data_IF_033181847268
#
_entry.id   IF_033181847268
#
_cell.length_a   1.000
_cell.length_b   1.000
_cell.length_c   1.000
_cell.angle_alpha   90.00
_cell.angle_beta   90.00
_cell.angle_gamma   90.00
#
_symmetry.space_group_name_H-M   'P 1'
#
loop_
_entity.id
_entity.type
_entity.pdbx_description
1 polymer ?
#
# COMPACT_ATOMS: atom_id res chain seq x y z
N UNK A 1 -4.13 61.79 27.17
CA UNK A 1 -4.55 60.36 27.39
C UNK A 1 -5.96 59.88 26.21
N UNK A 2 -6.73 60.07 26.12
CA UNK A 2 -7.89 59.88 25.12
C UNK A 2 -7.57 59.87 23.92
N UNK A 3 -6.91 61.04 23.38
CA UNK A 3 -6.46 61.07 21.69
C UNK A 3 -5.45 59.69 21.34
N UNK A 4 -4.58 59.54 22.30
CA UNK A 4 -3.39 58.22 22.48
C UNK A 4 -4.47 56.63 22.06
N UNK A 5 -5.62 56.82 23.56
CA UNK A 5 -6.03 55.61 23.48
C UNK A 5 -7.07 55.82 22.13
N UNK A 6 -7.68 56.77 21.72
CA UNK A 6 -8.80 56.79 20.07
C UNK A 6 -7.59 56.68 19.04
N UNK A 7 -6.48 56.68 19.16
CA UNK A 7 -5.44 55.86 17.65
C UNK A 7 -5.29 54.52 17.91
N UNK A 8 -5.01 54.60 19.33
CA UNK A 8 -4.78 52.86 19.21
C UNK A 8 -5.58 51.81 19.07
N UNK A 9 -6.72 52.34 19.40
CA UNK A 9 -8.18 51.88 19.47
C UNK A 9 -8.40 51.64 18.02
N UNK A 10 -8.46 53.02 17.12
CA UNK A 10 -8.49 53.05 15.52
C UNK A 10 -7.28 52.37 14.94
N UNK A 11 -6.33 52.53 15.01
CA UNK A 11 -5.13 50.99 14.85
C UNK A 11 -5.54 50.09 14.69
N UNK A 12 -6.03 49.19 16.09
CA UNK A 12 -6.58 47.78 16.55
C UNK A 12 -7.36 47.60 15.50
N UNK A 13 -8.77 48.88 15.40
CA UNK A 13 -9.78 48.43 14.40
C UNK A 13 -9.59 48.30 13.08
N UNK A 14 -8.78 49.20 12.51
CA UNK A 14 -7.78 49.31 11.20
C UNK A 14 -6.91 47.93 10.94
N UNK A 15 -6.31 47.54 11.77
CA UNK A 15 -5.75 46.33 12.18
C UNK A 15 -7.01 45.07 12.04
N UNK A 16 -7.94 44.86 12.88
CA UNK A 16 -8.97 43.76 12.61
C UNK A 16 -9.80 43.61 11.16
N UNK A 17 -9.90 44.98 10.59
CA UNK A 17 -10.25 45.69 9.37
C UNK A 17 -9.62 45.07 8.63
N UNK A 18 -8.21 45.17 8.34
CA UNK A 18 -7.43 44.73 7.34
C UNK A 18 -6.68 43.01 7.33
N UNK A 19 -7.61 42.80 8.81
CA UNK A 19 -7.45 40.93 9.02
C UNK A 19 -7.82 40.68 8.19
N UNK A 20 -7.48 40.06 6.96
CA UNK A 20 -8.22 38.96 6.30
C UNK A 20 -8.49 37.76 6.68
N UNK A 21 -9.70 37.40 7.81
CA UNK A 21 -10.10 36.26 8.45
C UNK A 21 -9.47 35.25 7.40
N UNK A 22 -8.67 34.15 7.66
CA UNK A 22 -8.25 33.17 7.12
C UNK A 22 -9.63 32.35 6.54
N UNK A 23 -10.14 32.14 5.51
CA UNK A 23 -11.54 31.30 4.89
C UNK A 23 -11.13 30.12 6.08
N UNK A 24 -12.68 29.60 6.71
CA UNK A 24 -12.51 28.96 7.78
C UNK A 24 -11.72 27.28 7.47
N UNK A 25 -11.81 27.08 6.14
CA UNK A 25 -10.99 26.02 5.68
C UNK A 25 -9.45 25.58 5.83
N UNK A 26 -9.06 26.95 5.66
CA UNK A 26 -7.28 27.72 6.18
C UNK A 26 -7.36 27.53 7.42
N UNK A 27 -8.44 27.91 8.08
CA UNK A 27 -8.15 27.52 9.41
C UNK A 27 -8.22 26.14 9.95
N UNK A 28 -8.94 25.51 9.58
CA UNK A 28 -9.35 23.91 9.89
C UNK A 28 -7.98 23.53 9.54
N UNK A 29 -7.04 23.77 8.28
CA UNK A 29 -6.12 23.35 8.05
C UNK A 29 -4.96 23.65 8.47
N UNK A 30 -4.67 24.50 8.85
CA UNK A 30 -3.80 25.30 9.93
C UNK A 30 -3.32 24.41 11.16
N UNK A 31 -4.95 24.36 11.86
CA UNK A 31 -4.88 23.59 13.10
C UNK A 31 -4.85 22.04 12.55
N UNK A 32 -5.37 21.43 12.00
CA UNK A 32 -4.56 20.05 11.27
C UNK A 32 -2.90 19.51 11.28
N UNK A 33 -2.98 20.53 10.30
CA UNK A 33 -1.68 20.64 10.08
C UNK A 33 -0.09 21.46 11.40
N UNK A 34 -0.91 21.28 12.67
CA UNK A 34 -0.02 21.54 13.78
C UNK A 34 0.74 20.81 14.59
N UNK A 35 1.94 21.02 14.99
CA UNK A 35 2.76 19.95 15.24
C UNK A 35 2.47 19.01 16.89
N UNK A 36 1.42 20.02 17.25
CA UNK A 36 0.41 19.50 18.91
C UNK A 36 -0.43 18.62 18.35
N UNK A 37 -0.12 17.31 19.54
CA UNK A 37 -1.66 16.15 19.13
C UNK A 37 -2.48 16.82 19.48
N UNK A 38 -2.88 17.49 20.76
CA UNK A 38 -3.98 17.74 21.16
C UNK A 38 -4.77 18.68 20.42
N UNK A 39 -4.29 20.10 19.91
CA UNK A 39 -4.73 20.30 18.74
C UNK A 39 -5.20 19.97 17.69
N UNK A 40 -4.30 19.28 16.99
CA UNK A 40 -4.98 18.19 15.39
C UNK A 40 -6.34 17.54 15.88
N UNK A 41 -6.29 16.91 17.46
CA UNK A 41 -7.31 16.28 17.67
C UNK A 41 -8.92 16.66 18.22
N UNK A 42 -8.08 18.11 18.53
CA UNK A 42 -9.33 19.34 18.54
C UNK A 42 -10.10 19.05 17.67
N UNK A 43 -9.47 19.66 16.19
CA UNK A 43 -9.60 20.13 15.37
C UNK A 43 -10.19 19.61 14.39
N UNK A 44 -9.49 18.13 14.55
CA UNK A 44 -10.89 17.22 14.16
C UNK A 44 -12.38 17.07 14.31
N UNK A 45 -12.21 17.09 15.73
CA UNK A 45 -13.54 16.81 16.31
C UNK A 45 -14.30 18.09 15.99
N UNK A 46 -14.04 19.30 15.96
CA UNK A 46 -14.86 20.82 15.59
C UNK A 46 -14.99 20.48 14.18
N UNK A 47 -13.77 20.16 13.11
CA UNK A 47 -14.30 20.13 11.86
C UNK A 47 -15.45 18.82 11.65
N UNK A 48 -15.44 18.04 11.99
CA UNK A 48 -16.84 17.23 12.01
C UNK A 48 -18.16 18.04 12.34
N UNK A 49 -18.13 18.65 13.13
CA UNK A 49 -19.31 19.54 14.14
C UNK A 49 -19.79 20.74 12.42
N UNK A 50 -18.54 21.20 11.94
CA UNK A 50 -18.59 22.45 11.34
C UNK A 50 -18.85 21.97 9.80
N UNK A 51 -18.23 20.53 9.59
CA UNK A 51 -18.74 20.39 8.10
C UNK A 51 -20.27 20.17 8.03
N UNK A 52 -20.71 19.33 8.99
CA UNK A 52 -21.98 19.20 9.05
C UNK A 52 -23.35 19.96 9.45
N UNK A 53 -22.73 21.64 9.81
CA UNK A 53 -23.35 22.72 9.68
C UNK A 53 -23.07 23.31 8.58
N UNK A 54 -22.27 23.30 8.37
CA UNK A 54 -21.97 23.95 6.69
C UNK A 54 -22.21 23.51 5.69
N UNK A 55 -22.41 22.19 5.46
CA UNK A 55 -23.03 21.68 4.36
C UNK A 55 -24.22 21.77 4.20
N UNK A 56 -25.17 21.90 5.22
CA UNK A 56 -26.60 22.33 5.50
C UNK A 56 -27.08 23.83 4.90
N UNK A 57 -25.92 24.70 5.24
CA UNK A 57 -26.36 25.84 4.83
C UNK A 57 -25.85 26.49 3.45
N UNK A 58 -24.75 25.83 2.82
CA UNK A 58 -24.27 25.99 1.10
C UNK A 58 -22.58 25.59 1.03
N UNK A 59 -23.45 24.97 -0.13
CA UNK A 59 -22.12 23.94 -0.95
C UNK A 59 -21.17 24.32 -0.65
N UNK A 60 -20.42 23.41 -0.58
CA UNK A 60 -18.43 23.57 -0.55
C UNK A 60 -18.26 23.94 -2.04
N UNK A 61 -17.53 24.71 -2.57
CA UNK A 61 -16.99 24.55 -3.23
C UNK A 61 -15.30 23.72 -3.91
N UNK A 62 -15.36 23.08 -4.65
CA UNK A 62 -13.70 21.99 -4.78
C UNK A 62 -12.72 22.81 -4.63
N UNK A 63 -12.33 24.09 -4.45
CA UNK A 63 -10.93 24.51 -3.79
C UNK A 63 -11.14 24.83 -2.35
N UNK A 64 -12.68 24.79 -1.85
CA UNK A 64 -12.31 24.50 -0.34
C UNK A 64 -12.39 23.47 0.40
N UNK A 65 -12.42 22.66 -0.40
CA UNK A 65 -12.18 20.87 0.28
C UNK A 65 -10.89 20.78 -0.39
N UNK A 66 -10.49 21.02 -1.36
CA UNK A 66 -9.00 20.67 -1.59
C UNK A 66 -8.30 21.66 -0.55
N UNK A 67 -8.48 22.59 -0.04
CA UNK A 67 -7.41 23.49 1.31
C UNK A 67 -7.74 22.51 2.52
N UNK A 68 -9.11 21.88 3.11
CA UNK A 68 -9.08 20.80 4.00
C UNK A 68 -8.23 19.77 3.60
N UNK A 69 -8.25 18.92 2.59
CA UNK A 69 -7.58 17.61 1.97
C UNK A 69 -6.45 17.83 2.40
N UNK A 70 -5.32 19.50 2.22
CA UNK A 70 -4.32 19.60 2.55
C UNK A 70 -4.51 19.96 3.90
N UNK A 71 -5.10 20.19 4.25
CA UNK A 71 -5.19 20.42 6.36
C UNK A 71 -5.22 18.52 6.65
N UNK A 72 -5.39 17.92 6.59
CA UNK A 72 -6.15 16.11 6.47
C UNK A 72 -4.83 15.25 6.14
N UNK A 73 -4.19 16.02 5.05
CA UNK A 73 -3.08 15.57 4.88
C UNK A 73 -1.78 15.82 5.72
N UNK A 74 -1.77 16.59 6.39
CA UNK A 74 -0.65 17.33 6.90
C UNK A 74 -0.92 16.68 8.20
N UNK A 75 -2.42 16.70 8.83
CA UNK A 75 -2.73 15.80 9.78
C UNK A 75 -1.99 14.21 9.74
N UNK A 76 -2.47 13.97 8.76
CA UNK A 76 -1.72 11.87 8.92
C UNK A 76 0.23 11.91 8.41
N UNK A 77 0.52 13.08 7.92
CA UNK A 77 1.75 13.61 8.21
C UNK A 77 2.59 13.41 8.98
N UNK A 78 1.90 14.05 10.34
CA UNK A 78 2.71 14.48 11.61
C UNK A 78 1.63 13.40 12.83
N UNK A 79 1.05 12.27 12.19
CA UNK A 79 0.63 11.17 12.95
C UNK A 79 1.76 10.17 12.95
N UNK A 80 2.25 9.75 14.07
CA UNK A 80 3.93 8.76 13.81
C UNK A 80 3.50 7.73 14.44
N UNK A 81 2.33 7.13 15.62
CA UNK A 81 1.99 6.50 16.15
C UNK A 81 1.30 5.76 15.23
N UNK A 82 1.38 4.85 14.97
CA UNK A 82 0.65 3.62 13.99
C UNK A 82 -1.28 3.43 14.68
N UNK A 83 -0.97 2.80 16.07
CA UNK A 83 -2.78 2.81 16.12
C UNK A 83 -3.20 4.41 16.37
N UNK A 84 -2.53 5.74 16.18
CA UNK A 84 -3.33 6.36 16.17
C UNK A 84 -3.17 7.10 14.36
N UNK A 85 -2.45 6.24 13.88
CA UNK A 85 -2.58 6.41 11.94
C UNK A 85 -4.03 5.52 11.39
N UNK A 86 -3.91 4.70 12.40
CA UNK A 86 -5.17 3.86 11.91
C UNK A 86 -6.52 4.72 12.10
N UNK A 87 -6.65 5.07 13.49
CA UNK A 87 -7.70 5.83 13.96
C UNK A 87 -7.56 6.89 13.27
N UNK A 88 -6.90 7.78 12.89
CA UNK A 88 -7.29 9.08 12.21
C UNK A 88 -7.17 9.03 10.79
N UNK A 89 -7.16 7.79 10.14
CA UNK A 89 -7.36 7.35 8.50
C UNK A 89 -9.03 7.21 8.55
N UNK A 90 -8.98 6.00 9.59
CA UNK A 90 -11.40 5.65 9.70
C UNK A 90 -11.67 7.21 10.15
N UNK A 91 -11.21 8.07 10.67
CA UNK A 91 -11.70 9.02 11.46
C UNK A 91 -12.30 10.26 10.22
N UNK A 92 -11.26 10.02 9.22
CA UNK A 92 -10.75 10.76 7.81
C UNK A 92 -12.09 10.54 7.17
N UNK A 93 -12.17 8.82 6.37
CA UNK A 93 -13.23 8.06 6.08
C UNK A 93 -14.65 8.69 6.83
N UNK A 94 -15.04 8.36 8.15
CA UNK A 94 -15.87 9.05 8.49
C UNK A 94 -16.40 10.70 8.20
N UNK A 95 -15.47 11.34 7.51
CA UNK A 95 -16.25 12.83 7.11
C UNK A 95 -16.76 12.69 5.99
N UNK A 96 -16.83 11.51 5.41
CA UNK A 96 -17.80 11.53 3.87
C UNK A 96 -19.31 11.69 4.59
N UNK A 97 -19.30 11.05 5.56
CA UNK A 97 -20.81 11.21 6.28
C UNK A 97 -21.59 12.37 7.16
N UNK A 98 -20.09 13.06 6.57
CA UNK A 98 -20.83 15.01 7.79
C UNK A 98 -21.36 16.00 6.49
N UNK A 99 -21.23 15.07 5.09
CA UNK A 99 -21.35 16.13 4.19
C UNK A 99 -23.43 15.86 3.67
N UNK A 100 -24.19 16.81 3.49
CA UNK A 100 -25.36 16.60 3.20
C UNK A 100 -25.82 15.95 1.90
N UNK A 101 -25.18 16.53 0.72
CA UNK A 101 -25.71 16.11 -0.11
C UNK A 101 -24.46 14.90 -0.80
N UNK A 102 -24.97 14.12 -1.90
CA UNK A 102 -24.21 13.52 -2.44
C UNK A 102 -23.06 13.75 -3.38
N UNK A 103 -23.30 15.18 -4.25
CA UNK A 103 -22.45 15.67 -4.94
C UNK A 103 -21.56 16.06 -4.17
N UNK A 104 -21.50 16.85 -2.58
CA UNK A 104 -20.87 17.17 -1.72
C UNK A 104 -19.57 16.01 -1.61
N UNK A 105 -20.33 14.75 -1.23
CA UNK A 105 -19.46 13.40 -1.02
C UNK A 105 -18.78 13.17 -1.82
N UNK A 106 -18.96 13.03 -3.64
CA UNK A 106 -18.57 12.58 -4.81
C UNK A 106 -17.03 14.19 -5.06
N UNK A 107 -17.45 15.21 -4.65
CA UNK A 107 -15.98 15.85 -4.62
C UNK A 107 -15.07 15.81 -3.46
N UNK A 108 -15.46 15.40 -2.28
CA UNK A 108 -14.49 15.51 -1.45
C UNK A 108 -14.21 14.26 -1.82
N UNK A 109 -14.30 13.22 -2.65
CA UNK A 109 -14.03 11.81 -2.94
C UNK A 109 -12.68 12.04 -4.50
N UNK A 110 -13.23 13.25 -5.11
CA UNK A 110 -12.64 13.46 -6.28
C UNK A 110 -11.20 14.46 -5.36
N UNK A 111 -11.27 14.95 -4.60
CA UNK A 111 -10.43 16.28 -4.14
C UNK A 111 -9.48 15.04 -3.27
N UNK A 112 -9.64 14.05 -2.62
CA UNK A 112 -8.74 13.21 -2.31
C UNK A 112 -8.17 12.76 -3.01
N UNK A 113 -8.16 12.17 -4.54
CA UNK A 113 -7.77 11.36 -5.17
C UNK A 113 -6.17 12.93 -5.80
N UNK A 114 -7.35 13.69 -6.05
CA UNK A 114 -6.08 15.09 -6.51
C UNK A 114 -4.91 15.42 -5.83
N UNK A 115 -5.44 15.77 -4.34
CA UNK A 115 -4.40 16.41 -3.10
C UNK A 115 -3.55 14.91 -2.87
N UNK A 116 -3.71 13.63 -3.32
CA UNK A 116 -2.72 12.59 -2.65
C UNK A 116 -1.32 12.20 -3.96
N UNK A 117 -2.38 12.29 -4.67
CA UNK A 117 -1.95 12.55 -6.17
C UNK A 117 -0.27 13.57 -6.58
N UNK A 118 -0.94 14.54 -6.25
CA UNK A 118 -0.43 15.99 -6.00
C UNK A 118 1.15 16.11 -4.83
N UNK A 119 0.81 14.88 -4.06
CA UNK A 119 1.83 14.68 -3.01
C UNK A 119 3.02 13.77 -3.09
N UNK A 120 2.30 12.48 -4.01
CA UNK A 120 2.68 11.42 -4.40
C UNK A 120 4.19 11.15 -3.53
N UNK A 121 4.81 12.07 -5.12
CA UNK A 121 6.33 11.80 -4.39
C UNK A 121 6.95 12.73 -3.70
N UNK A 122 6.13 13.77 -2.70
CA UNK A 122 6.84 14.48 -1.94
C UNK A 122 6.95 13.40 -0.46
N UNK A 123 6.12 12.23 -0.81
CA UNK A 123 6.35 11.28 0.44
C UNK A 123 7.74 10.76 0.73
N UNK A 124 8.69 10.38 1.90
CA UNK A 124 9.63 10.28 2.26
C UNK A 124 8.78 8.69 2.64
N UNK A 125 10.29 7.78 2.24
CA UNK A 125 10.14 6.26 2.29
C UNK A 125 9.69 5.68 3.81
N UNK A 126 9.45 6.44 4.72
CA UNK A 126 9.41 6.59 6.30
C UNK A 126 7.91 6.61 6.05
N UNK A 127 6.78 7.89 5.58
CA UNK A 127 5.93 8.09 5.78
C UNK A 127 5.00 6.96 4.48
N UNK A 128 5.19 6.50 3.62
CA UNK A 128 4.64 6.14 2.21
C UNK A 128 3.79 4.88 3.01
N UNK A 129 4.16 4.11 3.96
CA UNK A 129 3.25 2.74 4.65
C UNK A 129 2.11 3.67 5.03
N UNK A 130 1.57 4.92 6.05
CA UNK A 130 0.75 5.10 6.45
C UNK A 130 -0.49 6.25 4.88
N UNK A 131 0.46 6.40 4.12
CA UNK A 131 -0.34 6.86 3.43
C UNK A 131 -1.18 5.98 2.58
N UNK A 132 -0.45 5.07 2.44
CA UNK A 132 -0.63 3.50 1.51
C UNK A 132 -2.31 2.78 2.12
N UNK A 133 -1.81 3.09 3.48
CA UNK A 133 -3.15 2.45 4.33
C UNK A 133 -4.01 3.66 4.48
N UNK A 134 -3.92 4.63 4.45
CA UNK A 134 -5.07 5.82 4.71
C UNK A 134 -5.50 5.89 3.08
N UNK A 135 -5.21 5.17 1.81
CA UNK A 135 -5.86 5.23 0.71
C UNK A 135 -6.72 3.83 0.74
N UNK A 136 -6.12 2.44 1.36
CA UNK A 136 -6.66 1.74 2.14
C UNK A 136 -8.33 2.00 2.50
N UNK A 137 -8.01 2.57 3.49
CA UNK A 137 -9.12 2.96 4.25
C UNK A 137 -10.39 4.09 3.94
N UNK A 138 -9.88 4.92 2.47
CA UNK A 138 -10.58 5.81 2.60
C UNK A 138 -11.10 5.09 1.30
N UNK A 139 -10.59 4.26 0.64
CA UNK A 139 -11.88 3.37 -0.20
C UNK A 139 -12.46 2.18 0.12
N UNK A 140 -12.25 1.80 1.53
CA UNK A 140 -13.09 1.14 2.35
C UNK A 140 -14.52 2.01 2.87
N UNK A 141 -14.50 3.63 2.95
CA UNK A 141 -15.27 4.08 3.44
C UNK A 141 -16.23 4.60 1.60
N UNK A 142 -15.48 4.50 1.11
CA UNK A 142 -16.54 4.62 -0.55
C UNK A 142 -16.81 3.72 -0.76
N UNK A 143 -16.76 2.51 -0.59
CA UNK A 143 -17.62 1.28 -0.74
C UNK A 143 -18.97 1.30 0.47
N UNK A 144 -18.45 1.79 1.21
CA UNK A 144 -19.69 2.03 2.56
C UNK A 144 -20.40 2.94 2.06
N UNK A 145 -20.17 3.65 1.50
CA UNK A 145 -20.95 5.07 0.48
C UNK A 145 -22.43 4.22 -0.26
N UNK A 146 -21.44 3.30 -1.32
CA UNK A 146 -22.46 2.57 -2.11
C UNK A 146 -23.63 1.95 -1.33
N UNK A 147 -23.32 1.04 0.30
CA UNK A 147 -24.19 0.65 0.61
C UNK A 147 -25.01 1.62 1.03
N UNK A 148 -24.62 2.57 1.75
CA UNK A 148 -25.36 3.66 2.24
C UNK A 148 -26.57 4.06 1.13
N UNK A 149 -26.30 4.08 0.09
CA UNK A 149 -27.28 4.53 -0.84
C UNK A 149 -27.98 3.18 -1.52
N UNK A 150 -27.90 2.33 -1.01
CA UNK A 150 -28.70 1.12 -1.52
C UNK A 150 -27.95 0.59 -3.12
N UNK A 151 -27.02 0.70 -3.42
CA UNK A 151 -26.37 0.46 -4.73
C UNK A 151 -26.93 1.11 -5.62
N UNK A 152 -27.39 2.42 -5.68
CA UNK A 152 -28.12 3.86 -6.41
C UNK A 152 -27.67 3.16 -7.98
N UNK A 153 -27.61 2.95 -8.66
CA UNK A 153 -26.23 2.23 -10.17
C UNK A 153 -25.97 4.05 -10.62
N UNK A 154 -26.97 5.43 -10.57
CA UNK A 154 -26.34 6.46 -10.88
C UNK A 154 -25.24 6.89 -10.14
N UNK A 155 -25.19 6.28 -8.56
CA UNK A 155 -24.16 6.79 -7.64
C UNK A 155 -22.79 5.90 -8.12
N UNK A 156 -22.71 4.66 -8.08
CA UNK A 156 -21.74 3.83 -8.68
C UNK A 156 -21.52 4.27 -10.15
N UNK A 157 -22.20 4.89 -10.90
CA UNK A 157 -21.29 5.45 -12.55
C UNK A 157 -20.88 6.41 -12.30
N UNK A 158 -21.45 7.29 -11.45
CA UNK A 158 -20.33 8.58 -11.31
C UNK A 158 -19.31 8.28 -10.79
N UNK A 159 -19.00 7.36 -9.28
CA UNK A 159 -17.48 7.68 -8.77
C UNK A 159 -17.02 6.22 -9.81
N UNK A 160 -17.02 5.17 -10.83
CA UNK A 160 -16.60 4.92 -11.30
C UNK A 160 -15.97 5.52 -12.65
N UNK A 161 -16.39 6.93 -12.65
CA UNK A 161 -16.42 7.38 -14.02
C UNK A 161 -15.29 8.05 -13.81
N UNK A 162 -15.57 8.97 -12.10
CA UNK A 162 -14.56 9.88 -11.67
C UNK A 162 -13.12 8.80 -11.69
N UNK A 163 -13.07 7.58 -11.25
CA UNK A 163 -11.86 6.79 -11.34
C UNK A 163 -11.67 6.69 -12.67
N UNK A 164 -11.75 6.32 -13.09
CA UNK A 164 -11.55 6.30 -14.64
C UNK A 164 -10.70 7.67 -15.25
N UNK A 165 -11.59 8.96 -14.60
CA UNK A 165 -10.19 10.44 -15.01
C UNK A 165 -9.82 9.98 -14.01
N UNK A 166 -9.17 9.55 -12.97
CA UNK A 166 -8.44 9.64 -12.10
C UNK A 166 -7.41 8.66 -11.89
N UNK A 167 -7.10 7.68 -10.81
CA UNK A 167 -5.72 6.72 -10.58
C UNK A 167 -6.18 5.19 -11.89
N UNK A 168 -6.79 5.48 -12.34
CA UNK A 168 -7.63 4.53 -13.48
C UNK A 168 -7.47 5.60 -14.91
N UNK A 169 -6.85 6.31 -14.90
CA UNK A 169 -6.36 6.95 -16.20
C UNK A 169 -4.84 6.29 -16.91
N UNK A 170 -4.90 5.81 -17.66
CA UNK A 170 -3.41 5.57 -18.24
C UNK A 170 -2.65 6.97 -18.54
N UNK A 171 -3.19 7.84 -19.38
CA UNK A 171 -3.00 9.19 -20.27
C UNK A 171 -2.29 10.27 -19.13
N UNK A 172 -2.91 10.05 -17.79
CA UNK A 172 -2.66 11.19 -16.89
C UNK A 172 -1.36 11.30 -16.14
N UNK A 173 -0.49 12.23 -16.77
CA UNK A 173 0.73 12.25 -15.95
C UNK A 173 0.35 12.62 -14.13
N UNK A 174 -0.41 13.40 -14.25
CA UNK A 174 -0.97 14.34 -13.04
C UNK A 174 -1.30 12.96 -11.62
N UNK A 175 -1.49 11.70 -12.08
CA UNK A 175 -1.62 10.68 -11.42
C UNK A 175 -0.45 9.67 -11.52
N UNK A 176 0.53 9.56 -10.74
CA UNK A 176 1.86 8.58 -10.34
C UNK A 176 1.88 7.45 -11.10
N UNK A 177 1.89 6.46 -11.35
CA UNK A 177 1.74 5.06 -11.86
C UNK A 177 2.23 4.69 -10.12
N UNK A 178 3.09 5.08 -9.55
CA UNK A 178 3.02 3.84 -7.84
C UNK A 178 1.38 4.03 -7.00
N UNK A 179 0.61 5.40 -7.48
CA UNK A 179 -0.27 5.66 -6.31
C UNK A 179 -1.59 4.40 -7.59
N UNK A 180 -1.54 4.19 -8.73
CA UNK A 180 -2.15 3.41 -9.36
C UNK A 180 -2.01 2.15 -9.40
N UNK A 181 -0.76 1.70 -9.19
CA UNK A 181 -0.30 0.53 -9.00
C UNK A 181 -0.79 -0.24 -7.62
N UNK A 182 -0.90 0.59 -6.28
CA UNK A 182 -1.47 0.57 -5.15
C UNK A 182 -2.83 0.12 -5.17
N UNK A 183 -3.50 1.53 -6.19
CA UNK A 183 -4.99 1.48 -6.32
C UNK A 183 -5.54 0.17 -6.53
N UNK A 184 -4.80 0.01 -7.42
CA UNK A 184 -5.39 -1.85 -8.22
C UNK A 184 -4.95 -2.47 -7.28
N UNK A 185 -3.82 -2.91 -6.31
CA UNK A 185 -3.57 -3.84 -5.51
C UNK A 185 -4.84 -3.92 -4.58
N UNK A 186 -5.30 -2.76 -3.88
CA UNK A 186 -6.50 -2.55 -3.31
C UNK A 186 -7.78 -3.39 -3.36
N UNK A 187 -7.91 -2.83 -4.43
CA UNK A 187 -9.50 -3.09 -5.15
C UNK A 187 -10.36 -4.00 -4.85
N UNK A 188 -9.81 -5.12 -5.23
CA UNK A 188 -10.73 -6.40 -5.08
C UNK A 188 -10.45 -6.52 -3.58
N UNK A 189 -9.46 -6.66 -3.00
CA UNK A 189 -9.36 -7.34 -1.67
C UNK A 189 -10.44 -6.53 -1.11
N UNK A 190 -10.54 -5.03 -0.96
CA UNK A 190 -11.37 -4.04 -0.10
C UNK A 190 -12.97 -4.64 -0.68
N UNK A 191 -13.10 -4.76 -1.84
CA UNK A 191 -14.32 -5.13 -2.39
C UNK A 191 -15.09 -6.56 -1.52
N UNK A 192 -14.01 -7.32 -1.85
CA UNK A 192 -14.16 -8.78 -0.99
C UNK A 192 -14.65 -8.39 0.28
N UNK A 193 -13.79 -8.47 0.86
CA UNK A 193 -13.99 -7.75 2.49
C UNK A 193 -15.04 -7.05 3.01
N UNK A 194 -15.80 -6.49 2.04
CA UNK A 194 -16.80 -5.54 2.64
C UNK A 194 -18.15 -6.37 2.09
N UNK A 195 -17.83 -6.31 0.91
CA UNK A 195 -19.50 -6.54 -0.09
C UNK A 195 -19.40 -8.10 -0.61
N UNK A 196 -19.04 -9.38 -0.09
CA UNK A 196 -18.67 -10.12 -1.15
C UNK A 196 -20.43 -11.03 -0.94
N UNK A 197 -21.24 -10.74 0.34
CA UNK A 197 -22.88 -10.75 0.55
C UNK A 197 -23.44 -9.93 -0.23
N UNK A 198 -23.49 -8.65 -0.61
CA UNK A 198 -24.26 -8.26 -1.04
C UNK A 198 -23.98 -7.80 -2.79
N UNK A 199 -22.79 -7.96 -3.71
CA UNK A 199 -22.26 -8.22 -4.61
C UNK A 199 -23.49 -9.77 -5.50
N UNK A 200 -24.16 -8.73 -5.99
CA UNK A 200 -24.66 -9.93 -7.27
C UNK A 200 -23.71 -9.98 -8.75
N UNK A 201 -24.28 -10.82 -9.40
CA UNK A 201 -23.90 -11.20 -10.44
C UNK A 201 -23.10 -9.94 -11.31
N UNK A 202 -23.98 -8.82 -11.34
CA UNK A 202 -24.59 -7.70 -12.10
C UNK A 202 -23.71 -6.54 -11.43
N UNK A 203 -23.55 -6.50 -10.40
CA UNK A 203 -23.31 -5.11 -9.55
C UNK A 203 -21.08 -5.64 -9.72
N UNK A 204 -21.30 -6.85 -9.65
CA UNK A 204 -19.42 -7.25 -9.50
C UNK A 204 -19.27 -7.38 -10.84
N UNK A 205 -19.88 -7.75 -12.30
CA UNK A 205 -19.27 -7.35 -13.17
C UNK A 205 -19.34 -5.69 -13.76
N UNK A 206 -20.00 -4.67 -13.35
CA UNK A 206 -20.16 -3.41 -13.52
C UNK A 206 -18.82 -2.62 -12.56
N UNK A 207 -18.33 -3.89 -11.20
CA UNK A 207 -17.37 -3.14 -10.41
C UNK A 207 -15.92 -3.36 -11.45
N UNK A 208 -15.94 -3.93 -12.20
CA UNK A 208 -14.78 -4.62 -13.29
C UNK A 208 -14.87 -3.86 -14.11
N UNK A 209 -15.81 -3.50 -14.97
CA UNK A 209 -16.38 -2.59 -16.08
C UNK A 209 -14.73 -1.65 -16.46
N UNK A 210 -14.27 -0.69 -15.13
CA UNK A 210 -12.94 0.24 -15.48
C UNK A 210 -11.65 -0.59 -15.60
N UNK A 211 -11.42 -1.29 -15.37
CA UNK A 211 -10.51 -2.38 -15.12
C UNK A 211 -9.92 -3.25 -16.81
N UNK A 212 -11.52 -3.75 -17.02
CA UNK A 212 -11.30 -4.36 -18.21
C UNK A 212 -11.28 -3.70 -19.32
N UNK A 213 -12.03 -1.96 -19.82
CA UNK A 213 -11.83 -1.03 -20.44
C UNK A 213 -10.22 -0.47 -20.24
N UNK A 214 -9.68 -0.42 -19.11
CA UNK A 214 -8.37 -0.72 -19.01
C UNK A 214 -7.63 -0.80 -20.10
N UNK A 215 -7.57 -2.41 -20.11
CA UNK A 215 -6.57 -3.20 -20.64
C UNK A 215 -6.69 -2.66 -22.29
N UNK A 216 -7.79 -2.28 -22.29
CA UNK A 216 -7.91 -1.66 -23.79
C UNK A 216 -7.27 -0.62 -24.41
N UNK A 217 -6.66 0.35 -23.34
CA UNK A 217 -6.18 1.48 -23.84
C UNK A 217 -4.77 0.99 -23.81
N UNK A 218 -4.11 2.47 -24.49
CA UNK A 218 -2.30 2.47 -24.43
C UNK A 218 -2.17 2.45 -22.92
N UNK A 219 -1.49 1.34 -22.31
CA UNK A 219 -0.72 1.41 -20.63
C UNK A 219 0.56 1.15 -21.04
N UNK A 220 1.19 1.33 -19.93
CA UNK A 220 2.58 0.95 -19.57
C UNK A 220 2.52 -1.09 -19.75
N UNK A 221 3.66 -1.67 -20.01
CA UNK A 221 3.51 -3.05 -19.76
C UNK A 221 3.05 -3.20 -18.55
N UNK A 222 4.09 -2.58 -17.71
CA UNK A 222 3.79 -2.92 -16.01
C UNK A 222 3.01 -2.78 -15.60
N UNK A 223 1.83 -1.58 -15.53
CA UNK A 223 0.22 -1.32 -15.45
C UNK A 223 -0.45 -2.62 -15.96
N UNK A 224 -0.37 -2.61 -17.42
CA UNK A 224 -1.04 -4.18 -17.73
C UNK A 224 -0.44 -5.31 -17.01
N UNK A 225 0.63 -5.63 -16.73
CA UNK A 225 0.96 -7.30 -15.70
C UNK A 225 0.32 -6.85 -14.51
N UNK A 226 -0.03 -5.92 -13.75
CA UNK A 226 -0.41 -5.54 -12.66
C UNK A 226 -1.80 -5.52 -12.44
N UNK A 227 -2.61 -5.22 -13.48
CA UNK A 227 -4.24 -5.40 -13.66
C UNK A 227 -4.36 -6.86 -13.89
N UNK A 228 -3.92 -7.55 -14.81
CA UNK A 228 -3.63 -9.04 -14.79
C UNK A 228 -3.61 -9.60 -13.25
N UNK A 229 -2.41 -9.57 -12.66
CA UNK A 229 -1.81 -10.16 -11.88
C UNK A 229 -2.74 -9.97 -10.78
N UNK A 230 -3.39 -8.53 -10.01
CA UNK A 230 -4.00 -8.22 -9.30
C UNK A 230 -5.59 -8.26 -9.31
N UNK A 231 -6.52 -8.18 -10.19
CA UNK A 231 -7.40 -8.07 -10.76
C UNK A 231 -8.20 -9.43 -11.55
N UNK A 232 -7.34 -10.09 -12.77
CA UNK A 232 -7.93 -11.19 -13.37
C UNK A 232 -7.68 -12.93 -12.74
N UNK A 233 -6.16 -12.47 -12.24
CA UNK A 233 -5.55 -13.79 -11.60
C UNK A 233 -6.31 -14.58 -10.33
N UNK A 234 -6.88 -13.12 -9.30
CA UNK A 234 -7.43 -13.44 -8.00
C UNK A 234 -8.72 -13.98 -8.70
N UNK A 235 -9.32 -13.56 -9.77
CA UNK A 235 -10.88 -13.97 -9.79
C UNK A 235 -11.01 -15.29 -10.48
N UNK A 236 -9.76 -15.64 -11.22
CA UNK A 236 -9.72 -16.94 -11.79
C UNK A 236 -9.37 -18.67 -10.51
N UNK A 237 -8.08 -17.85 -9.63
CA UNK A 237 -7.72 -18.44 -8.42
C UNK A 237 -9.21 -18.92 -7.87
N UNK A 238 -10.00 -17.84 -7.55
CA UNK A 238 -11.44 -17.96 -6.44
C UNK A 238 -11.91 -18.95 -6.96
N UNK A 239 -12.19 -18.81 -8.66
CA UNK A 239 -13.27 -19.38 -9.47
C UNK A 239 -12.63 -21.49 -9.41
N UNK A 240 -11.81 -21.30 -9.52
CA UNK A 240 -10.41 -22.59 -9.56
C UNK A 240 -10.74 -23.11 -7.89
N UNK A 241 -10.85 -22.71 -7.14
CA UNK A 241 -10.95 -23.07 -5.79
C UNK A 241 -12.48 -23.51 -5.42
N UNK A 242 -13.26 -22.46 -6.16
CA UNK A 242 -15.07 -23.04 -6.06
C UNK A 242 -15.25 -24.20 -6.60
N UNK A 243 -14.75 -24.58 -7.63
CA UNK A 243 -14.75 -25.76 -8.48
C UNK A 243 -14.34 -27.03 -7.97
N UNK A 244 -13.41 -27.10 -8.02
CA UNK A 244 -12.77 -27.82 -6.57
C UNK A 244 -13.24 -28.67 -5.39
N UNK A 245 -13.85 -27.00 -4.75
CA UNK A 245 -14.92 -27.58 -3.26
C UNK A 245 -15.88 -27.88 -4.00
N UNK A 246 -16.96 -27.55 -5.31
CA UNK A 246 -17.97 -28.10 -5.59
C UNK A 246 -17.89 -29.30 -6.18
N UNK A 247 -16.80 -30.03 -6.75
CA UNK A 247 -16.00 -31.22 -7.11
C UNK A 247 -16.07 -32.29 -5.92
N UNK A 248 -15.70 -31.65 -4.84
CA UNK A 248 -14.89 -32.80 -3.38
C UNK A 248 -16.93 -32.64 -3.18
N UNK A 249 -17.57 -31.84 -2.83
CA UNK A 249 -18.76 -31.87 -2.20
C UNK A 249 -19.89 -32.58 -2.88
N UNK A 250 -19.64 -32.93 -4.31
CA UNK A 250 -20.91 -33.80 -5.00
C UNK A 250 -20.32 -35.06 -4.40
N UNK A 251 -19.27 -35.46 -3.53
CA UNK A 251 -18.78 -37.00 -2.94
C UNK A 251 -19.48 -37.01 -1.78
N UNK A 252 -19.92 -35.65 -1.12
CA UNK A 252 -20.23 -35.75 0.24
C UNK A 252 -21.81 -34.61 0.21
N UNK A 253 -23.05 -35.37 0.62
CA UNK A 253 -23.84 -34.06 0.90
C UNK A 253 -23.99 -33.05 1.81
N UNK A 254 -23.41 -32.34 1.56
CA UNK A 254 -23.15 -31.42 2.30
C UNK A 254 -23.88 -29.30 1.04
N UNK A 255 -24.51 -28.85 1.96
CA UNK A 255 -25.32 -27.79 0.93
C UNK A 255 -24.09 -26.64 1.36
N UNK A 256 -22.75 -26.42 0.93
CA UNK A 256 -22.17 -25.32 0.77
C UNK A 256 -22.46 -24.00 0.09
N UNK A 257 -22.84 -23.23 1.29
CA UNK A 257 -23.12 -21.79 0.70
C UNK A 257 -21.50 -21.05 0.40
N UNK A 258 -21.74 -19.95 -1.54
CA UNK A 258 -20.59 -20.09 -2.23
C UNK A 258 -20.62 -18.45 -1.55
N UNK A 259 -19.51 -18.37 -0.53
CA UNK A 259 -18.89 -17.31 0.15
C UNK A 259 -17.97 -17.00 -1.08
N UNK A 260 -18.38 -15.86 -2.08
CA UNK A 260 -17.29 -15.72 -2.91
C UNK A 260 -17.85 -14.58 -4.11
N UNK A 261 -16.93 -14.00 -4.44
CA UNK A 261 -17.59 -12.57 -5.70
C UNK A 261 -17.89 -13.57 -6.76
N UNK A 262 -19.38 -13.03 -6.66
CA UNK A 262 -20.12 -13.47 -7.84
C UNK A 262 -19.61 -13.24 -9.01
N UNK A 263 -19.50 -13.93 -9.97
CA UNK A 263 -18.64 -13.37 -11.68
C UNK A 263 -19.21 -14.00 -12.42
N UNK A 264 -19.76 -13.27 -13.47
CA UNK A 264 -20.25 -13.82 -14.75
C UNK A 264 -19.67 -13.74 -15.69
N UNK A 265 -18.88 -15.01 -15.63
CA UNK A 265 -17.42 -15.09 -16.09
C UNK A 265 -17.43 -15.17 -18.11
N UNK A 266 -18.84 -15.83 -18.51
CA UNK A 266 -19.11 -15.96 -19.88
C UNK A 266 -18.78 -14.20 -19.88
N UNK A 267 -19.55 -13.79 -19.52
CA UNK A 267 -19.45 -11.89 -20.08
C UNK A 267 -18.60 -11.54 -19.76
N UNK A 268 -17.71 -11.61 -18.49
CA UNK A 268 -16.01 -11.17 -18.76
C UNK A 268 -15.60 -11.58 -20.13
N UNK A 269 -15.58 -12.50 -20.18
CA UNK A 269 -14.97 -13.43 -21.36
C UNK A 269 -15.16 -12.59 -22.70
N UNK A 270 -16.41 -12.19 -22.29
CA UNK A 270 -17.06 -11.59 -24.17
C UNK A 270 -16.77 -9.68 -24.07
N UNK A 271 -16.65 -9.60 -22.98
CA UNK A 271 -15.91 -8.06 -22.73
C UNK A 271 -14.34 -7.71 -23.25
N UNK A 272 -13.84 -8.64 -21.78
CA UNK A 272 -12.34 -9.42 -22.32
C UNK A 272 -11.89 -9.14 -24.07
N UNK A 273 -12.63 -10.08 -25.10
CA UNK A 273 -12.37 -10.75 -26.15
C UNK A 273 -12.26 -9.38 -27.03
N UNK A 274 -13.85 -8.43 -26.48
CA UNK A 274 -14.18 -7.37 -27.50
C UNK A 274 -12.96 -6.63 -27.18
N UNK A 275 -12.78 -5.90 -26.12
CA UNK A 275 -11.40 -5.30 -26.03
C UNK A 275 -9.88 -5.62 -26.04
N UNK A 276 -9.72 -6.71 -26.60
CA UNK A 276 -8.55 -7.29 -26.88
C UNK A 276 -7.94 -7.04 -28.40
N UNK A 277 -9.57 -6.78 -29.46
CA UNK A 277 -9.34 -6.34 -30.70
C UNK A 277 -8.70 -5.23 -30.94
N UNK A 278 -8.79 -4.14 -29.76
CA UNK A 278 -8.18 -2.63 -29.66
C UNK A 278 -7.01 -2.59 -29.25
N UNK A 279 -6.07 -3.83 -29.10
CA UNK A 279 -4.53 -4.19 -28.31
C UNK A 279 -3.70 -4.63 -29.69
N UNK A 280 -2.60 -4.15 -29.42
CA UNK A 280 -1.36 -4.58 -30.15
C UNK A 280 -1.31 -6.27 -29.66
N UNK A 281 -0.31 -6.87 -30.56
CA UNK A 281 -0.37 -7.93 -31.19
C UNK A 281 0.00 -8.92 -29.41
N UNK A 282 1.00 -8.51 -28.52
CA UNK A 282 1.38 -9.12 -27.64
C UNK A 282 0.71 -8.97 -26.38
N UNK A 283 -0.31 -7.98 -26.31
CA UNK A 283 -1.26 -7.54 -25.22
C UNK A 283 -2.21 -8.60 -25.40
N UNK A 284 -2.86 -8.38 -26.32
CA UNK A 284 -4.19 -9.16 -27.26
C UNK A 284 -3.61 -10.75 -27.19
N UNK A 285 -2.87 -10.99 -27.32
CA UNK A 285 -2.39 -12.52 -26.82
C UNK A 285 -2.47 -12.83 -25.51
N UNK A 286 -1.94 -12.25 -24.61
CA UNK A 286 -1.96 -12.30 -22.98
C UNK A 286 -3.57 -12.39 -22.72
N UNK A 287 -4.36 -11.62 -23.31
CA UNK A 287 -5.92 -11.28 -22.69
C UNK A 287 -6.21 -12.30 -23.63
N UNK A 288 -6.36 -12.89 -24.63
CA UNK A 288 -6.88 -14.24 -25.33
C UNK A 288 -6.88 -15.27 -24.29
N UNK A 289 -5.54 -15.20 -23.40
CA UNK A 289 -5.33 -16.71 -22.43
C UNK A 289 -6.25 -16.22 -21.78
N UNK A 290 -6.35 -15.16 -21.20
CA UNK A 290 -7.54 -15.04 -20.07
C UNK A 290 -8.67 -15.15 -20.47
N UNK A 291 -9.32 -14.90 -21.57
CA UNK A 291 -10.29 -15.17 -22.37
C UNK A 291 -10.93 -16.69 -22.60
N UNK A 292 -9.71 -17.42 -22.68
CA UNK A 292 -10.13 -19.11 -22.66
C UNK A 292 -9.87 -19.48 -21.46
N UNK A 293 -9.50 -19.00 -20.44
CA UNK A 293 -9.29 -19.34 -18.70
C UNK A 293 -10.96 -19.00 -18.57
N UNK A 294 -11.26 -17.92 -18.78
CA UNK A 294 -12.80 -17.75 -18.19
C UNK A 294 -13.99 -18.35 -19.01
N UNK A 295 -13.94 -18.58 -20.04
CA UNK A 295 -14.71 -19.83 -21.02
C UNK A 295 -14.34 -20.92 -20.26
N UNK A 296 -13.52 -21.60 -19.75
CA UNK A 296 -13.80 -23.09 -19.09
C UNK A 296 -14.27 -22.81 -18.12
N UNK A 297 -14.02 -21.33 -16.85
CA UNK A 297 -14.39 -21.42 -16.21
C UNK A 297 -16.14 -21.60 -16.28
N UNK A 298 -16.84 -21.10 -17.35
CA UNK A 298 -18.32 -20.65 -17.74
C UNK A 298 -18.50 -22.45 -17.95
N UNK A 299 -18.14 -23.28 -18.25
CA UNK A 299 -18.49 -24.52 -18.47
C UNK A 299 -18.27 -25.13 -17.43
N UNK A 300 -17.73 -24.60 -16.43
CA UNK A 300 -17.72 -25.49 -15.13
C UNK A 300 -16.13 -26.14 -15.17
N UNK A 301 -15.40 -26.11 -15.86
CA UNK A 301 -14.17 -26.83 -16.05
C UNK A 301 -13.00 -25.60 -15.64
N UNK A 302 -11.84 -26.38 -14.97
CA UNK A 302 -10.91 -25.57 -13.71
C UNK A 302 -10.12 -24.66 -14.94
N UNK A 303 -9.86 -23.58 -14.74
CA UNK A 303 -9.09 -22.85 -15.65
C UNK A 303 -7.66 -23.51 -15.68
N UNK A 304 -7.29 -24.14 -14.67
CA UNK A 304 -5.54 -24.73 -14.24
C UNK A 304 -5.20 -25.88 -14.63
N UNK A 305 -6.64 -27.00 -14.94
CA UNK A 305 -6.12 -27.69 -15.66
C UNK A 305 -5.64 -27.89 -17.15
N UNK A 306 -4.09 -28.39 -16.91
CA UNK A 306 -3.75 -28.48 -18.15
C UNK A 306 -4.30 -29.41 -19.17
N UNK A 307 -4.73 -28.66 -20.19
CA UNK A 307 -4.82 -29.81 -21.41
C UNK A 307 -3.80 -31.33 -21.20
N UNK A 308 -4.23 -32.05 -20.59
CA UNK A 308 -3.18 -33.03 -20.74
C UNK A 308 -3.07 -33.34 -22.54
N UNK A 309 -2.16 -32.69 -22.90
CA UNK A 309 -1.28 -32.90 -24.01
C UNK A 309 -0.62 -34.40 -24.27
N UNK A 310 -1.69 -35.12 -24.67
CA UNK A 310 -1.52 -36.75 -24.73
C UNK A 310 0.11 -37.12 -25.10
N UNK A 311 1.32 -36.35 -24.41
CA UNK A 311 2.21 -36.64 -24.91
C UNK A 311 3.52 -36.09 -23.48
N UNK A 312 3.05 -36.37 -21.99
CA UNK A 312 3.59 -35.90 -21.12
C UNK A 312 4.26 -37.56 -20.90
N UNK A 313 5.73 -38.23 -21.74
CA UNK A 313 6.42 -39.46 -21.21
C UNK A 313 5.97 -39.18 -19.58
N UNK A 314 5.78 -39.96 -19.37
CA UNK A 314 5.85 -40.51 -17.66
C UNK A 314 7.50 -40.18 -17.40
N UNK A 315 7.84 -38.96 -16.59
CA UNK A 315 8.83 -38.82 -16.28
C UNK A 315 9.60 -40.05 -16.03
N UNK A 316 10.62 -40.78 -16.54
CA UNK A 316 11.03 -42.22 -15.72
C UNK A 316 11.76 -41.85 -14.39
N UNK A 317 11.09 -42.73 -13.79
CA UNK A 317 11.64 -42.85 -12.20
C UNK A 317 13.24 -42.81 -11.97
N UNK A 318 14.25 -43.17 -12.47
CA UNK A 318 15.35 -42.74 -13.12
C UNK A 318 15.49 -41.63 -13.10
N UNK A 319 15.29 -40.40 -13.71
CA UNK A 319 15.06 -39.19 -13.72
C UNK A 319 14.82 -38.36 -12.79
N UNK A 320 13.84 -38.44 -11.61
CA UNK A 320 13.41 -38.34 -10.62
C UNK A 320 14.42 -38.49 -9.23
N UNK A 321 14.67 -39.86 -9.29
CA UNK A 321 15.79 -40.44 -8.50
C UNK A 321 17.27 -39.94 -8.57
N UNK A 322 17.72 -39.71 -9.99
CA UNK A 322 18.77 -38.67 -10.29
C UNK A 322 18.54 -37.51 -9.52
N UNK A 323 17.58 -36.49 -9.86
CA UNK A 323 17.68 -35.72 -9.34
C UNK A 323 17.59 -35.49 -7.78
N UNK A 324 16.93 -36.14 -6.91
CA UNK A 324 17.17 -36.40 -5.47
C UNK A 324 18.32 -36.59 -5.19
N UNK A 325 18.83 -37.62 -6.07
CA UNK A 325 20.50 -37.82 -5.23
C UNK A 325 21.58 -36.92 -5.44
N UNK A 326 20.96 -35.87 -6.43
CA UNK A 326 21.89 -34.21 -6.78
C UNK A 326 21.59 -33.54 -5.51
N UNK A 327 20.43 -33.21 -5.60
CA UNK A 327 19.95 -32.65 -3.92
C UNK A 327 20.03 -32.95 -3.07
N UNK A 328 20.68 -34.09 -2.53
CA UNK A 328 21.10 -34.57 -1.51
C UNK A 328 22.59 -34.41 -1.33
N UNK A 329 23.58 -34.62 -2.85
CA UNK A 329 24.78 -33.90 -2.63
C UNK A 329 24.77 -32.51 -2.35
N UNK A 330 24.16 -31.70 -3.07
CA UNK A 330 24.15 -30.36 -2.86
C UNK A 330 24.35 -30.08 -1.15
N UNK A 331 22.91 -30.58 -0.62
CA UNK A 331 22.74 -30.31 0.71
C UNK A 331 23.92 -31.04 1.78
N UNK A 332 24.37 -31.80 1.32
CA UNK A 332 25.96 -32.54 2.33
C UNK A 332 26.84 -31.78 1.95
N UNK A 333 26.90 -31.17 1.02
CA UNK A 333 28.01 -29.77 0.68
C UNK A 333 28.22 -28.41 1.12
N UNK A 334 26.79 -28.44 1.27
CA UNK A 334 26.19 -26.56 2.13
C UNK A 334 26.67 -27.14 3.71
N UNK A 335 26.33 -28.57 4.01
CA UNK A 335 26.42 -28.99 5.31
C UNK A 335 27.90 -28.27 5.87
N UNK A 336 28.59 -29.70 4.70
CA UNK A 336 30.47 -29.70 5.51
C UNK A 336 30.74 -27.79 5.04
N UNK A 337 30.35 -27.30 4.27
CA UNK A 337 30.95 -25.68 4.13
C UNK A 337 30.10 -24.86 5.85
N UNK A 338 29.44 -25.00 6.23
CA UNK A 338 28.83 -24.50 7.34
C UNK A 338 29.67 -25.14 8.21
N UNK A 339 30.29 -26.45 8.56
CA UNK A 339 31.27 -26.84 9.43
C UNK A 339 31.98 -26.33 9.45
N UNK A 340 32.79 -25.77 8.20
CA UNK A 340 33.95 -25.97 8.01
C UNK A 340 34.19 -24.39 8.20
N UNK A 341 32.98 -23.30 8.23
CA UNK A 341 33.36 -21.53 8.81
C UNK A 341 33.19 -21.75 10.18
N UNK A 342 32.15 -22.84 10.65
CA UNK A 342 31.85 -22.57 12.51
C UNK A 342 33.46 -23.15 12.93
N UNK A 343 34.00 -24.15 12.27
CA UNK A 343 35.45 -24.24 12.96
C UNK A 343 36.76 -23.17 13.09
N UNK A 344 36.28 -22.53 11.38
CA UNK A 344 37.28 -21.25 11.25
C UNK A 344 36.63 -20.49 12.46
N UNK A 345 35.70 -19.98 12.40
CA UNK A 345 35.00 -18.93 13.56
C UNK A 345 35.54 -19.19 15.07
N UNK A 346 35.65 -20.47 15.65
CA UNK A 346 36.12 -21.30 16.65
C UNK A 346 37.73 -20.99 16.76
N UNK A 347 38.10 -21.63 15.84
CA UNK A 347 39.90 -20.68 15.98
C UNK A 347 40.56 -19.70 15.50
N UNK A 348 39.24 -17.99 15.33
CA UNK A 348 39.58 -16.90 15.19
C UNK A 348 39.47 -16.83 16.55
N UNK A 349 38.26 -16.89 17.46
CA UNK A 349 37.48 -16.81 18.41
C UNK A 349 39.19 -16.96 19.70
N UNK A 350 39.48 -18.52 19.49
CA UNK A 350 41.04 -18.67 19.92
C UNK A 350 42.22 -18.19 20.12
N UNK A 351 42.11 -17.69 18.93
CA UNK A 351 43.04 -16.53 18.90
C UNK A 351 43.19 -15.32 19.23
N UNK A 352 42.10 -14.93 19.06
CA UNK A 352 41.78 -13.73 20.07
C UNK A 352 41.31 -13.56 21.12
N UNK A 353 41.60 -14.58 21.53
CA UNK A 353 41.45 -15.04 23.56
C UNK A 353 43.18 -14.94 23.47
N UNK A 354 43.94 -15.50 23.01
CA UNK A 354 45.16 -15.15 23.38
C UNK A 354 46.01 -14.34 23.13
N UNK A 355 45.30 -13.33 22.09
CA UNK A 355 45.83 -11.93 21.87
C UNK A 355 45.19 -11.23 22.97
N UNK A 356 44.16 -11.05 23.68
CA UNK A 356 43.60 -10.37 24.66
C UNK A 356 44.40 -11.16 26.10
N UNK A 357 44.92 -12.10 26.47
CA UNK A 357 45.64 -12.81 27.11
C UNK A 357 47.03 -12.28 27.30
N UNK A 358 47.24 -12.06 26.16
CA UNK A 358 49.18 -11.32 25.88
C UNK A 358 49.06 -9.99 26.29
N UNK A 359 48.16 -9.25 25.63
CA UNK A 359 47.85 -7.81 25.69
C UNK A 359 47.48 -7.71 27.07
N UNK A 360 46.82 -8.23 28.40
CA UNK A 360 46.42 -7.61 29.58
C UNK A 360 48.06 -8.31 30.53
N UNK A 361 48.76 -9.55 30.06
CA UNK A 361 50.15 -9.69 30.67
C UNK A 361 51.19 -8.77 30.59
N UNK A 362 51.27 -7.75 29.32
CA UNK A 362 51.61 -6.53 28.67
C UNK A 362 51.67 -5.36 29.46
N UNK A 363 50.15 -5.55 29.90
CA UNK A 363 49.75 -4.40 30.27
C UNK A 363 49.62 -4.21 31.83
N UNK A 364 49.59 -5.26 32.46
CA UNK A 364 49.86 -6.02 33.99
C UNK A 364 51.53 -5.73 34.30
N UNK A 365 52.89 -6.25 33.55
CA UNK A 365 53.45 -5.74 33.38
C UNK A 365 53.94 -4.44 33.51
N UNK A 366 53.67 -3.53 32.28
CA UNK A 366 53.65 -2.19 32.56
C UNK A 366 53.27 -1.77 33.52
N UNK A 367 51.96 -1.50 34.43
CA UNK A 367 51.55 -1.32 35.38
C UNK A 367 52.25 -1.81 36.62
N UNK A 368 53.29 -2.28 36.84
CA UNK A 368 54.30 -3.05 37.49
C UNK A 368 55.56 -2.24 37.33
N UNK A 369 56.24 -1.62 36.14
CA UNK A 369 57.02 -1.35 35.82
C UNK A 369 56.91 -0.05 36.60
N UNK A 370 55.60 1.00 36.12
CA UNK A 370 55.21 2.45 36.04
C UNK A 370 55.36 2.62 37.57
N UNK A 371 55.18 1.20 38.06
CA UNK A 371 55.15 1.51 40.15
C UNK A 371 56.83 1.45 40.35
N UNK A 372 57.61 1.04 39.77
CA UNK A 372 58.91 0.60 39.91
C UNK A 372 59.86 2.07 39.37
N UNK A 373 59.93 2.80 38.19
CA UNK A 373 60.35 4.18 38.13
C UNK A 373 59.44 5.42 37.59
N UNK A 374 60.29 6.59 38.10
CA UNK A 374 59.86 7.76 37.11
C UNK A 374 60.02 7.54 35.51
N UNK A 375 59.30 7.26 34.81
CA UNK A 375 59.36 7.50 33.64
C UNK A 375 58.03 8.31 32.72
N UNK A 376 57.73 8.71 31.97
CA UNK A 376 56.71 9.76 31.49
C UNK A 376 56.65 8.64 29.94
N UNK A 377 55.19 8.83 29.78
CA UNK A 377 54.60 8.25 28.87
C UNK A 377 55.13 8.53 27.20
N UNK A 378 56.04 9.50 26.82
CA UNK A 378 55.96 10.26 25.48
C UNK A 378 57.84 9.13 25.61
N UNK A 379 58.48 8.93 26.44
CA UNK A 379 59.67 8.01 25.91
C UNK A 379 59.52 6.70 25.68
N UNK A 380 58.15 5.84 25.50
CA UNK A 380 58.23 4.42 25.16
C UNK A 380 56.96 4.06 23.98
N UNK A 381 56.60 5.55 23.44
CA UNK A 381 55.79 5.47 22.30
C UNK A 381 56.46 4.64 21.11
N UNK A 382 57.72 4.81 20.71
CA UNK A 382 58.05 3.91 19.76
C UNK A 382 58.52 2.65 19.62
N UNK A 383 58.37 2.51 20.89
CA UNK A 383 58.58 0.78 21.49
C UNK A 383 57.42 -0.40 21.59
N UNK A 384 56.32 0.69 21.26
CA UNK A 384 54.58 0.56 21.48
C UNK A 384 54.02 0.22 20.17
N UNK A 385 54.48 0.86 19.35
CA UNK A 385 54.08 0.43 17.94
C UNK A 385 55.15 -0.31 17.08
N UNK A 386 55.99 -0.83 17.25
CA UNK A 386 57.23 -0.93 17.09
C UNK A 386 56.38 -3.28 17.04
N UNK A 387 56.45 -3.30 18.49
CA UNK A 387 55.53 -4.48 19.04
C UNK A 387 54.19 -4.58 18.15
N UNK A 388 53.17 -3.62 18.21
CA UNK A 388 51.29 -4.15 17.68
C UNK A 388 51.94 -4.03 15.78
N UNK A 389 53.12 -3.84 14.93
CA UNK A 389 53.48 -3.66 14.27
C UNK A 389 54.00 -5.67 13.26
N UNK A 390 54.92 -5.93 14.22
CA UNK A 390 55.66 -7.11 13.90
C UNK A 390 54.34 -8.36 14.09
N UNK A 391 53.34 -8.29 14.44
CA UNK A 391 52.20 -9.15 14.61
C UNK A 391 50.96 -8.75 14.09
N UNK A 392 51.09 -8.34 12.89
CA UNK A 392 49.83 -8.18 11.77
C UNK A 392 50.27 -8.47 10.50
N UNK A 393 51.36 -8.80 10.15
CA UNK A 393 51.58 -9.64 9.04
C UNK A 393 51.76 -11.85 9.63
#
# INVERSE_FOLDING_TARGET
MKKYFLSVLLSLLLQLVSMEFPLPESFFAQKLASCQPKIRTRALLHLRSWITDRSRNKVFKETELSILWKGLYYAMWMQDKPLQQEELADNIGKLMECFSTVDEKLTFQLAFFTSISSEWHTIDKWRLNKFMMLTRRFLRSMLRFFDENDWEERIVDRVLEFLKLTVLNPSISAYPEGLKFHFVSLYLDELDSLMSEKLDEQRSMRMLQPYVELLGKPISPIFFDTVISEVLEPILLDASQSLLKKNKAKGESQKLQSTGFKVNYKRLSDELFEVAACCGSKRRQRIYEFVKKFQLVSTECDPFDEEESSGVSDLDLDDVQKAAERLLKQERLVKESYKNISTGINSLNLLYERLVEKVNYDLMNWQLMKRASFVTFDDLLPQVYLALFIHLE
#
